data_IF_172624815442
#
_entry.id   IF_172624815442
#
_cell.length_a   1.000
_cell.length_b   1.000
_cell.length_c   1.000
_cell.angle_alpha   90.00
_cell.angle_beta   90.00
_cell.angle_gamma   90.00
#
_symmetry.space_group_name_H-M   'P 1'
#
loop_
_entity.id
_entity.type
_entity.pdbx_description
1 polymer ?
#
# COMPACT_ATOMS: atom_id res chain seq x y z
N UNK A 1 12.02 -15.50 -12.38
CA UNK A 1 11.20 -14.84 -11.02
C UNK A 1 12.01 -13.94 -9.97
N UNK A 2 11.54 -12.68 -10.01
CA UNK A 2 12.22 -11.67 -9.26
C UNK A 2 11.77 -11.86 -7.65
N UNK A 3 12.49 -11.55 -6.56
CA UNK A 3 12.12 -11.84 -5.24
C UNK A 3 12.39 -10.36 -4.94
N UNK A 4 11.48 -9.89 -4.03
CA UNK A 4 11.53 -8.88 -3.01
C UNK A 4 11.36 -9.38 -1.77
N UNK A 5 11.07 -8.59 -0.55
CA UNK A 5 11.20 -8.73 0.65
C UNK A 5 9.13 -8.26 0.96
N UNK A 6 9.07 -7.28 0.46
CA UNK A 6 7.75 -6.79 0.40
C UNK A 6 7.04 -6.37 -0.91
N UNK A 7 5.78 -6.95 -1.24
CA UNK A 7 5.32 -6.56 -2.28
C UNK A 7 4.14 -5.79 -2.25
N UNK A 8 4.03 -4.58 -2.92
CA UNK A 8 3.13 -3.43 -2.61
C UNK A 8 2.21 -3.20 -4.06
N UNK A 9 0.87 -3.63 -4.14
CA UNK A 9 0.19 -3.44 -5.06
C UNK A 9 -0.80 -1.77 -4.67
N UNK A 10 -0.22 -1.18 -5.65
CA UNK A 10 -0.90 0.38 -5.72
C UNK A 10 -0.09 1.65 -5.27
N UNK A 11 0.37 2.41 -6.09
CA UNK A 11 0.96 3.52 -6.22
C UNK A 11 0.25 4.46 -5.71
N UNK A 12 -0.52 4.70 -4.99
CA UNK A 12 -1.71 5.09 -4.37
C UNK A 12 -0.87 6.12 -2.92
N UNK A 13 -1.06 6.70 -2.33
CA UNK A 13 -0.71 7.56 -1.08
C UNK A 13 -0.43 6.61 0.03
N UNK A 14 -1.53 5.96 0.44
CA UNK A 14 -1.06 4.31 1.36
C UNK A 14 -0.32 3.99 0.76
N UNK A 15 -0.33 3.33 -0.22
CA UNK A 15 1.23 2.25 -1.19
C UNK A 15 2.24 3.02 -0.85
N UNK A 16 2.79 3.99 -1.43
CA UNK A 16 3.73 4.66 -1.72
C UNK A 16 4.42 4.93 0.39
N UNK A 17 3.76 5.83 0.78
CA UNK A 17 3.82 5.81 2.32
C UNK A 17 4.63 4.39 2.78
N UNK A 18 3.83 3.52 2.27
CA UNK A 18 4.35 2.25 3.35
C UNK A 18 5.56 2.04 2.79
N UNK A 19 5.79 2.21 0.97
CA UNK A 19 6.39 2.00 0.37
C UNK A 19 8.38 2.96 1.15
N UNK A 20 7.98 4.28 1.56
CA UNK A 20 8.89 4.82 1.91
C UNK A 20 9.34 4.18 3.81
N UNK A 21 8.53 3.34 4.17
CA UNK A 21 9.17 3.20 5.56
C UNK A 21 9.95 1.52 5.64
N UNK A 22 9.31 1.04 4.37
CA UNK A 22 10.16 -0.49 4.37
C UNK A 22 11.44 -0.44 3.25
N UNK A 23 11.36 0.64 2.48
CA UNK A 23 12.58 0.85 1.89
C UNK A 23 13.52 1.46 3.06
N UNK A 24 12.97 2.65 3.57
CA UNK A 24 14.10 3.10 4.99
C UNK A 24 14.32 1.81 5.97
N UNK A 25 13.89 1.06 5.71
CA UNK A 25 14.21 -0.16 6.80
C UNK A 25 14.91 -1.22 6.08
N UNK A 26 15.01 -0.90 4.89
CA UNK A 26 16.45 -2.41 4.38
C UNK A 26 15.44 -3.02 4.28
N UNK A 27 14.12 -3.19 3.60
CA UNK A 27 13.24 -4.01 2.99
C UNK A 27 13.43 -3.62 1.50
N UNK A 28 13.63 -5.29 0.67
CA UNK A 28 13.64 -5.14 -0.38
C UNK A 28 12.20 -5.06 -0.91
N UNK A 29 11.83 -3.60 -1.18
CA UNK A 29 10.25 -2.82 -1.63
C UNK A 29 10.43 -3.05 -2.91
N UNK A 30 9.03 -3.50 -3.84
CA UNK A 30 8.52 -3.33 -5.34
C UNK A 30 7.18 -2.67 -4.97
N UNK A 31 6.55 -1.67 -6.08
CA UNK A 31 5.41 -0.77 -5.77
C UNK A 31 5.17 -1.58 -7.33
N UNK A 32 3.48 -1.71 -7.27
CA UNK A 32 2.96 -1.66 -8.87
C UNK A 32 2.24 -0.87 -8.57
N UNK A 33 2.07 0.26 -9.76
CA UNK A 33 1.31 1.52 -9.53
C UNK A 33 0.84 1.33 -11.16
N UNK A 34 -0.66 1.05 -11.56
CA UNK A 34 -1.38 1.27 -12.70
C UNK A 34 -1.61 2.67 -12.63
N UNK A 35 -1.18 3.72 -11.74
CA UNK A 35 -1.14 5.46 -11.70
C UNK A 35 -2.82 5.65 -12.00
N UNK A 36 -3.60 4.95 -11.34
CA UNK A 36 -5.16 5.36 -11.14
C UNK A 36 -4.97 6.14 -9.96
N UNK A 37 -4.07 6.40 -8.89
CA UNK A 37 -4.25 7.12 -7.82
C UNK A 37 -5.61 8.52 -7.98
N UNK A 38 -6.48 8.15 -6.79
CA UNK A 38 -7.59 9.54 -6.75
C UNK A 38 -7.26 10.75 -6.50
N UNK A 39 -6.22 10.54 -5.84
CA UNK A 39 -5.18 11.86 -5.66
C UNK A 39 -4.64 12.45 -6.64
N UNK A 40 -4.60 12.12 -7.68
CA UNK A 40 -3.75 12.42 -9.35
C UNK A 40 -4.95 13.75 -10.28
N UNK A 41 -5.93 13.82 -10.29
CA UNK A 41 -6.75 14.48 -10.99
C UNK A 41 -7.20 15.53 -10.01
N UNK A 42 -6.68 15.39 -8.81
CA UNK A 42 -7.23 17.27 -8.10
C UNK A 42 -6.10 18.26 -8.44
N UNK A 43 -6.90 19.21 -8.08
CA UNK A 43 -6.11 20.60 -8.98
C UNK A 43 -5.05 20.42 -7.67
N UNK A 44 -6.03 20.73 -6.39
CA UNK A 44 -5.54 21.25 -5.11
C UNK A 44 -6.17 20.90 -4.11
N UNK A 45 -4.76 20.04 -3.24
CA UNK A 45 -5.59 19.36 -1.95
C UNK A 45 -4.97 20.35 -0.58
N UNK A 46 -5.78 20.99 -0.28
CA UNK A 46 -5.41 21.62 0.91
C UNK A 46 -5.23 20.91 2.51
N UNK A 47 -6.14 19.58 2.12
CA UNK A 47 -6.26 18.90 3.59
C UNK A 47 -4.71 17.63 4.00
N UNK A 48 -3.87 18.60 3.55
CA UNK A 48 -2.87 17.61 3.63
C UNK A 48 -1.67 18.57 4.42
N UNK A 49 -1.48 17.97 6.15
CA UNK A 49 -1.20 19.15 6.42
C UNK A 49 0.67 19.16 5.86
N UNK A 50 1.47 20.44 6.32
CA UNK A 50 2.66 20.57 5.99
C UNK A 50 2.45 21.57 4.43
N UNK A 51 1.37 21.73 3.89
CA UNK A 51 1.32 22.18 2.58
C UNK A 51 0.34 23.68 2.89
N UNK A 52 0.62 25.03 3.31
CA UNK A 52 -0.55 25.91 3.74
C UNK A 52 -0.98 26.55 2.51
N UNK A 53 -0.33 26.27 1.35
CA UNK A 53 -0.96 27.12 0.18
C UNK A 53 -1.56 25.87 -0.86
N UNK A 54 -1.74 24.47 0.12
CA UNK A 54 -1.72 23.22 -0.90
C UNK A 54 -0.97 22.77 -1.74
N UNK A 55 -1.39 21.96 -2.30
CA UNK A 55 -0.83 20.93 -3.18
C UNK A 55 -1.60 20.63 -3.83
N UNK A 56 -0.97 20.18 -5.85
CA UNK A 56 -1.51 19.63 -7.04
C UNK A 56 -1.23 18.16 -6.83
N UNK A 57 -2.40 17.64 -6.43
CA UNK A 57 -2.45 15.87 -6.19
C UNK A 57 -1.22 14.79 -6.71
N UNK A 58 -1.27 15.29 -8.31
CA UNK A 58 -0.27 14.98 -8.93
C UNK A 58 1.27 14.85 -8.38
N UNK A 59 1.29 16.00 -7.95
CA UNK A 59 3.00 16.80 -7.67
C UNK A 59 3.12 16.07 -6.21
N UNK A 60 2.22 16.17 -5.44
CA UNK A 60 2.04 15.25 -3.70
C UNK A 60 2.54 13.77 -4.32
N UNK A 61 1.56 12.85 -4.95
CA UNK A 61 1.87 11.41 -5.60
C UNK A 61 3.59 11.16 -5.86
N UNK A 62 4.03 12.66 -6.78
CA UNK A 62 5.25 12.12 -7.32
C UNK A 62 6.64 12.13 -6.45
N UNK A 63 5.85 13.26 -5.12
CA UNK A 63 7.28 13.60 -4.40
C UNK A 63 7.17 12.22 -3.47
N UNK A 64 6.10 11.68 -2.77
CA UNK A 64 6.33 10.40 -1.58
C UNK A 64 6.69 9.39 -3.19
N UNK A 65 5.81 9.81 -4.36
CA UNK A 65 6.85 8.10 -4.85
C UNK A 65 8.89 8.28 -5.44
N UNK A 66 9.12 9.68 -5.18
CA UNK A 66 10.59 10.18 -5.42
C UNK A 66 11.05 9.37 -3.92
N UNK A 67 10.47 9.80 -3.21
CA UNK A 67 11.06 9.78 -1.35
C UNK A 67 11.02 8.14 -1.01
N UNK A 68 9.84 7.49 -1.96
CA UNK A 68 10.26 5.94 -2.00
C UNK A 68 11.62 5.41 -2.41
N UNK A 69 11.55 6.05 -3.81
CA UNK A 69 12.86 5.33 -4.38
C UNK A 69 14.24 5.66 -3.98
N UNK A 70 14.31 7.07 -3.28
CA UNK A 70 15.29 7.29 -1.91
C UNK A 70 15.58 6.71 -1.34
N UNK A 71 14.96 6.03 -0.57
CA UNK A 71 14.75 4.97 0.30
C UNK A 71 15.13 3.52 -0.40
N UNK A 72 14.72 3.43 -1.45
CA UNK A 72 15.35 1.80 -1.90
C UNK A 72 14.29 1.17 -2.37
N UNK A 73 12.67 1.73 -2.31
CA UNK A 73 12.25 0.83 -3.12
C UNK A 73 11.72 1.09 -4.73
N UNK A 74 11.50 0.17 -5.49
CA UNK A 74 11.31 0.12 -7.12
C UNK A 74 9.83 0.45 -6.85
N UNK A 75 9.56 1.43 -8.02
CA UNK A 75 7.92 1.63 -8.25
C UNK A 75 7.60 0.99 -9.46
N UNK A 76 7.44 0.39 -10.72
CA UNK A 76 6.97 -0.38 -11.29
C UNK A 76 5.54 0.46 -11.97
N UNK A 77 5.50 0.95 -12.86
CA UNK A 77 4.27 1.32 -13.90
C UNK A 77 3.50 0.15 -14.68
N UNK A 78 3.15 -0.96 -13.84
CA UNK A 78 3.06 -2.36 -14.67
C UNK A 78 1.45 -2.00 -13.19
N UNK A 79 0.93 -3.15 -13.84
CA UNK A 79 -0.60 -3.99 -12.80
C UNK A 79 0.35 -5.22 -12.82
N UNK A 80 -0.53 -5.80 -11.78
CA UNK A 80 -0.60 -7.46 -11.06
C UNK A 80 -1.89 -7.93 -11.31
N UNK A 81 -1.80 -9.05 -12.66
CA UNK A 81 -3.47 -9.20 -12.56
C UNK A 81 -3.41 -10.41 -12.55
N UNK A 82 -2.93 -11.18 -11.00
CA UNK A 82 -2.50 -12.41 -10.73
C UNK A 82 -2.18 -12.43 -9.31
N UNK A 83 -2.84 -12.86 -7.95
CA UNK A 83 -1.89 -12.83 -6.80
C UNK A 83 -2.42 -14.50 -6.37
N UNK A 84 -1.22 -15.46 -5.62
CA UNK A 84 -1.88 -16.58 -5.03
C UNK A 84 -0.43 -16.77 -4.10
N UNK A 85 -0.90 -17.58 -2.99
CA UNK A 85 0.08 -17.89 -1.65
C UNK A 85 0.91 -18.81 -2.46
N UNK A 86 2.06 -19.01 -2.03
CA UNK A 86 3.51 -19.82 -2.26
C UNK A 86 3.71 -20.08 -1.21
N UNK A 87 4.86 -21.25 -0.89
CA UNK A 87 5.55 -21.15 0.02
C UNK A 87 6.16 -20.34 0.91
N UNK A 88 6.36 -20.05 2.07
CA UNK A 88 6.44 -18.88 2.79
C UNK A 88 5.70 -17.52 2.36
N UNK A 89 5.16 -17.13 1.59
CA UNK A 89 4.40 -15.61 0.82
C UNK A 89 3.70 -15.96 0.30
N UNK A 90 4.23 -14.80 -1.26
CA UNK A 90 3.02 -14.75 -2.37
C UNK A 90 3.74 -14.83 -3.91
N UNK A 91 2.95 -15.12 -4.69
CA UNK A 91 3.60 -15.21 -5.97
C UNK A 91 2.76 -13.64 -6.80
N UNK A 92 3.15 -13.37 -7.35
CA UNK A 92 3.06 -12.16 -8.07
C UNK A 92 2.85 -12.26 -10.00
N UNK A 93 1.71 -12.00 -10.63
CA UNK A 93 2.15 -12.61 -11.92
C UNK A 93 1.70 -10.69 -12.72
N UNK A 94 2.98 -10.06 -13.18
CA UNK A 94 2.11 -8.51 -13.90
C UNK A 94 1.89 -8.66 -14.98
N UNK A 95 1.49 -7.51 -15.43
CA UNK A 95 0.50 -7.39 -16.72
C UNK A 95 1.75 -7.61 -17.81
N UNK A 96 2.95 -7.87 -17.85
CA UNK A 96 4.36 -8.38 -18.91
C UNK A 96 4.18 -9.40 -18.94
N UNK A 97 3.64 -10.44 -17.97
CA UNK A 97 3.95 -11.58 -17.34
C UNK A 97 4.87 -12.41 -17.01
N UNK A 98 5.71 -11.50 -16.32
CA UNK A 98 6.84 -11.48 -15.29
C UNK A 98 5.82 -12.06 -14.22
N UNK A 99 7.06 -12.63 -13.06
CA UNK A 99 6.08 -13.08 -12.01
C UNK A 99 7.41 -12.92 -10.44
N UNK A 100 6.80 -12.63 -9.52
CA UNK A 100 7.68 -11.89 -8.69
C UNK A 100 7.29 -12.71 -7.22
N UNK A 101 7.85 -12.99 -6.18
CA UNK A 101 7.91 -13.67 -4.87
C UNK A 101 7.72 -12.77 -4.61
N UNK A 102 7.21 -12.47 -2.91
CA UNK A 102 7.29 -11.68 -1.81
C UNK A 102 6.98 -12.23 -0.90
N UNK A 103 7.68 -12.18 0.61
CA UNK A 103 7.38 -12.52 1.86
C UNK A 103 5.98 -12.14 2.63
N UNK A 104 6.14 -10.31 1.97
CA UNK A 104 4.89 -9.77 2.33
C UNK A 104 4.24 -9.19 1.48
N UNK A 105 2.81 -9.16 1.58
CA UNK A 105 1.75 -8.23 0.15
C UNK A 105 0.84 -7.43 1.03
N UNK A 106 1.15 -5.75 0.65
CA UNK A 106 0.36 -4.56 1.17
C UNK A 106 -0.59 -4.88 0.05
N UNK A 107 -1.69 -4.90 -0.23
CA UNK A 107 -2.64 -4.29 -1.02
C UNK A 107 -3.54 -2.59 -0.64
N UNK A 108 -2.67 -2.27 -1.10
CA UNK A 108 -2.94 -0.59 -1.14
C UNK A 108 -4.02 -0.32 -2.42
N UNK A 109 -4.57 -0.99 -2.78
CA UNK A 109 -4.95 -1.25 -4.22
C UNK A 109 -6.32 0.04 -4.56
N UNK A 110 -7.05 0.31 -3.74
CA UNK A 110 -8.41 0.90 -3.13
C UNK A 110 -9.90 0.17 -3.60
N UNK A 111 -10.05 0.67 -5.10
CA UNK A 111 -11.31 0.27 -5.80
C UNK A 111 -10.82 -1.42 -6.37
N UNK A 112 -9.71 -1.35 -6.40
CA UNK A 112 -9.41 -2.88 -7.59
C UNK A 112 -9.51 -3.55 -6.20
N UNK A 113 -10.42 -4.50 -6.21
CA UNK A 113 -10.41 -5.76 -5.25
C UNK A 113 -9.48 -6.93 -5.85
N UNK A 114 -9.39 -7.14 -6.91
CA UNK A 114 -9.02 -8.70 -7.62
C UNK A 114 -7.94 -9.02 -6.79
N UNK A 115 -6.84 -8.32 -6.25
CA UNK A 115 -6.06 -9.05 -5.71
C UNK A 115 -6.29 -9.58 -3.55
N UNK A 116 -7.73 -8.92 -3.61
CA UNK A 116 -8.43 -9.50 -2.44
C UNK A 116 -9.00 -10.89 -2.57
N UNK A 117 -10.13 -10.62 -3.53
CA UNK A 117 -10.45 -12.23 -4.32
C UNK A 117 -9.68 -13.17 -4.66
N UNK A 118 -8.75 -13.03 -5.17
CA UNK A 118 -7.71 -13.82 -5.61
C UNK A 118 -7.03 -14.63 -4.34
N UNK A 119 -6.90 -14.27 -3.12
CA UNK A 119 -6.51 -14.15 -2.21
C UNK A 119 -7.64 -15.16 -1.23
N UNK A 120 -8.95 -14.71 -1.38
CA UNK A 120 -10.52 -15.57 -0.79
C UNK A 120 -10.65 -14.36 0.97
N UNK A 121 -9.80 -13.51 0.40
CA UNK A 121 -10.33 -11.79 1.79
C UNK A 121 -11.61 -11.59 1.22
N UNK A 122 -12.64 -11.81 2.09
CA UNK A 122 -13.95 -11.07 1.75
C UNK A 122 -13.98 -9.53 2.64
N UNK A 123 -14.65 -9.23 1.88
CA UNK A 123 -14.63 -7.66 2.09
C UNK A 123 -16.05 -7.15 2.20
N UNK A 124 -16.59 -5.98 2.30
CA UNK A 124 -17.49 -5.36 2.72
C UNK A 124 -17.89 -4.07 2.57
N UNK A 125 -18.60 -3.55 2.29
CA UNK A 125 -18.76 -1.61 2.18
C UNK A 125 -18.63 -1.00 3.12
N UNK A 126 -17.54 -0.06 3.15
CA UNK A 126 -17.38 0.57 3.75
C UNK A 126 -18.46 1.58 4.89
N UNK A 127 -18.49 0.96 5.96
CA UNK A 127 -19.48 2.52 6.87
C UNK A 127 -18.94 3.61 6.83
N UNK A 128 -17.47 3.86 6.97
CA UNK A 128 -17.07 5.21 6.60
C UNK A 128 -17.80 5.89 5.71
N UNK A 129 -17.61 5.05 4.06
CA UNK A 129 -18.31 5.78 2.87
C UNK A 129 -19.61 5.54 2.56
N UNK A 130 -20.89 6.53 2.83
CA UNK A 130 -22.11 5.87 2.50
C UNK A 130 -22.47 5.73 0.95
N UNK A 131 -21.70 5.78 0.24
CA UNK A 131 -22.22 5.90 -1.07
C UNK A 131 -21.80 4.38 -1.99
N UNK A 132 -21.58 4.00 -0.94
CA UNK A 132 -21.25 1.79 -1.35
C UNK A 132 -19.71 1.71 -2.04
N UNK A 133 -19.24 2.60 -2.78
CA UNK A 133 -18.61 2.92 -3.76
C UNK A 133 -16.66 2.13 -3.22
N UNK A 134 -16.49 2.06 -1.54
CA UNK A 134 -15.40 1.59 -1.17
C UNK A 134 -15.99 0.30 -0.22
N UNK A 135 -15.16 -0.61 -0.57
CA UNK A 135 -14.88 -1.92 0.23
C UNK A 135 -13.56 -1.26 1.61
N UNK A 136 -14.20 -2.65 2.08
CA UNK A 136 -13.33 -3.04 3.32
C UNK A 136 -12.89 -4.47 3.82
N UNK A 137 -11.84 -5.33 3.97
CA UNK A 137 -11.86 -6.07 4.91
C UNK A 137 -12.31 -6.30 5.79
N UNK A 138 -13.76 -7.70 5.41
CA UNK A 138 -14.26 -8.06 6.64
C UNK A 138 -13.27 -8.56 7.82
N UNK A 139 -14.01 -7.96 9.02
CA UNK A 139 -13.07 -8.28 9.88
C UNK A 139 -11.63 -7.40 10.08
N UNK A 140 -11.13 -6.79 9.43
CA UNK A 140 -10.15 -6.41 9.37
C UNK A 140 -9.23 -5.43 10.62
N UNK A 141 -8.21 -5.47 10.58
CA UNK A 141 -7.62 -4.86 11.75
C UNK A 141 -7.25 -3.53 11.65
N UNK A 142 -7.09 -2.82 12.98
CA UNK A 142 -6.21 -1.20 12.54
C UNK A 142 -5.03 -1.54 11.66
N UNK A 143 -4.37 -2.12 12.20
CA UNK A 143 -3.07 -2.41 11.75
C UNK A 143 -3.04 -2.96 10.24
N UNK A 144 -4.33 -3.37 9.60
CA UNK A 144 -4.45 -3.45 8.33
C UNK A 144 -3.92 -5.37 7.76
N UNK A 145 -3.54 -5.95 9.10
CA UNK A 145 -3.41 -7.18 8.67
C UNK A 145 -5.26 -8.14 8.62
N UNK A 146 -4.77 -8.72 7.59
CA UNK A 146 -5.99 -9.65 7.03
C UNK A 146 -5.94 -11.13 7.78
N UNK A 147 -6.81 -11.72 6.87
CA UNK A 147 -7.53 -13.33 7.51
C UNK A 147 -5.95 -14.35 6.89
N UNK A 148 -5.34 -14.10 5.81
CA UNK A 148 -4.25 -14.10 5.17
C UNK A 148 -2.80 -13.68 6.25
N UNK A 149 -2.13 -14.39 6.39
CA UNK A 149 -0.72 -14.77 7.28
C UNK A 149 0.33 -13.49 6.07
N UNK A 150 0.82 -12.63 6.69
CA UNK A 150 1.80 -11.86 5.74
C UNK A 150 1.41 -11.05 4.68
N UNK A 151 -0.16 -11.12 4.33
CA UNK A 151 -0.98 -10.50 3.62
C UNK A 151 -1.62 -8.89 3.97
N UNK A 152 -1.45 -7.95 4.22
CA UNK A 152 -1.76 -6.33 4.56
C UNK A 152 -2.88 -5.75 3.93
N UNK A 153 -3.59 -4.90 3.85
CA UNK A 153 -4.36 -3.88 3.61
C UNK A 153 -4.05 -2.37 4.06
N UNK A 154 -3.62 -1.29 2.68
CA UNK A 154 -3.63 -0.30 3.13
C UNK A 154 -4.27 0.77 2.24
N UNK A 155 -4.77 1.79 3.24
CA UNK A 155 -5.73 2.83 2.75
C UNK A 155 -6.70 2.24 3.02
N UNK A 156 -8.35 2.90 2.40
CA UNK A 156 -9.63 2.56 2.32
C UNK A 156 -9.89 1.13 2.87
N UNK A 157 -9.00 0.43 2.45
CA UNK A 157 -9.30 -0.93 2.41
C UNK A 157 -9.07 -1.56 4.09
N UNK A 158 -8.81 -0.53 4.68
CA UNK A 158 -8.48 -1.08 5.83
C UNK A 158 -9.45 -0.86 7.31
N UNK A 159 -10.80 0.01 5.97
CA UNK A 159 -11.81 0.54 6.90
C UNK A 159 -11.52 1.90 7.44
N UNK A 160 -10.09 2.51 7.23
CA UNK A 160 -10.46 3.98 8.30
C UNK A 160 -10.96 5.01 7.26
N UNK A 161 -11.08 6.13 7.73
CA UNK A 161 -12.19 7.50 7.18
C UNK A 161 -11.01 8.18 5.61
N UNK A 162 -11.95 8.10 4.91
CA UNK A 162 -11.43 8.83 3.95
C UNK A 162 -10.95 10.10 3.88
N UNK A 163 -9.59 10.08 4.42
CA UNK A 163 -8.62 11.44 4.05
C UNK A 163 -7.57 10.96 3.68
N UNK A 164 -6.67 11.65 2.48
CA UNK A 164 -5.43 11.29 2.11
C UNK A 164 -4.54 11.34 3.53
N UNK A 165 -3.93 12.34 4.31
CA UNK A 165 -3.42 11.92 5.44
C UNK A 165 -3.53 10.68 5.85
N UNK A 166 -4.73 10.06 6.39
CA UNK A 166 -5.30 9.20 6.87
C UNK A 166 -4.83 7.87 6.21
N UNK A 167 -5.38 7.66 5.09
CA UNK A 167 -4.49 6.86 3.69
C UNK A 167 -2.86 6.96 4.14
N UNK A 168 -2.32 7.74 3.54
CA UNK A 168 -0.56 7.59 4.13
C UNK A 168 -0.53 7.16 5.35
N UNK A 169 -0.74 7.73 6.86
CA UNK A 169 -0.67 7.33 8.31
C UNK A 169 -1.13 5.77 7.91
N UNK A 170 -2.09 5.17 7.96
CA UNK A 170 -2.42 4.22 7.65
C UNK A 170 -1.27 3.03 6.93
N UNK A 171 -1.08 3.40 5.96
CA UNK A 171 0.52 2.94 4.94
C UNK A 171 1.67 2.76 5.90
N UNK A 172 2.12 3.28 6.24
CA UNK A 172 2.97 3.98 7.79
C UNK A 172 2.81 2.81 8.51
N UNK A 173 1.58 2.57 9.46
CA UNK A 173 1.57 1.71 10.05
C UNK A 173 1.56 0.44 9.51
N UNK A 174 1.15 -0.04 8.76
CA UNK A 174 1.16 -1.12 7.99
C UNK A 174 2.77 -1.45 7.75
N UNK A 175 3.38 -0.78 7.20
CA UNK A 175 4.53 -0.87 6.97
C UNK A 175 5.55 -1.01 8.56
N UNK A 176 5.23 -0.82 9.44
CA UNK A 176 5.75 -0.34 10.85
C UNK A 176 5.72 -2.07 11.46
N UNK A 177 4.46 -2.46 10.95
CA UNK A 177 4.05 -4.02 11.55
C UNK A 177 4.81 -4.78 11.15
N UNK A 178 5.01 -5.00 9.55
CA UNK A 178 5.76 -5.29 8.90
C UNK A 178 7.31 -5.53 9.42
N UNK A 179 8.33 -4.16 9.59
CA UNK A 179 9.28 -3.91 9.87
C UNK A 179 9.42 -4.64 11.35
N UNK A 180 8.31 -4.08 12.32
CA UNK A 180 8.76 -4.78 13.16
C UNK A 180 8.71 -6.37 13.41
N UNK A 181 7.81 -7.10 13.31
CA UNK A 181 8.32 -8.36 12.53
C UNK A 181 9.14 -8.51 11.80
N UNK A 182 9.70 -8.11 10.99
CA UNK A 182 10.68 -8.96 10.93
C UNK A 182 12.07 -8.55 11.51
N UNK A 183 12.36 -7.77 12.26
CA UNK A 183 13.23 -7.27 13.32
C UNK A 183 12.57 -7.96 14.48
N UNK A 184 11.63 -8.61 14.45
CA UNK A 184 11.26 -9.49 15.99
C UNK A 184 11.12 -8.40 17.15
N UNK A 185 11.35 -7.22 16.98
CA UNK A 185 11.01 -6.10 18.25
C UNK A 185 10.19 -4.95 17.23
N UNK A 186 9.78 -3.90 18.47
CA UNK A 186 9.25 -2.66 17.90
C UNK A 186 10.33 -1.54 17.34
N UNK A 187 10.11 -1.41 15.97
CA UNK A 187 10.99 -0.63 15.10
C UNK A 187 10.85 1.23 15.31
N UNK A 188 11.21 1.97 15.37
CA UNK A 188 10.82 3.40 15.61
C UNK A 188 12.13 4.18 14.51
N UNK A 189 11.78 5.03 13.53
CA UNK A 189 12.44 5.58 12.83
C UNK A 189 12.18 7.33 13.47
N UNK A 190 13.67 7.88 13.84
CA UNK A 190 14.15 8.95 14.30
C UNK A 190 15.20 9.75 13.61
N UNK A 191 15.26 10.83 13.04
CA UNK A 191 16.56 11.71 12.25
C UNK A 191 17.39 11.87 13.76
N UNK A 192 18.68 11.99 13.13
CA UNK A 192 19.31 12.57 14.25
C UNK A 192 20.14 13.63 13.70
#
# INVERSE_FOLDING_TARGET
MREVDVLIIGGGIAGLSAAVYTGQAGLNTAVFDQGKSQLKPISKVYNYPGFPEGIEGKVLIGKIRQQAAEFGASVEDLEVTGIRQADGGFRAVTGDGEEWQARYLIVASNLNLQPLNDLGIDTEVSPAVPSGKISRVKGGSWNGETSVEGAYVAGLLSGVPTQSIIAAGQGTQVAMEIISKEKGKAHVWHDN
#
